data_IF_722009672448
#
_entry.id   IF_722009672448
#
_cell.length_a   1.000
_cell.length_b   1.000
_cell.length_c   1.000
_cell.angle_alpha   90.00
_cell.angle_beta   90.00
_cell.angle_gamma   90.00
#
_symmetry.space_group_name_H-M   'P 1'
#
loop_
_entity.id
_entity.type
_entity.pdbx_description
1 polymer ?
#
# COMPACT_ATOMS: atom_id res chain seq x y z
N UNK A 1 -4.73 -9.54 -8.79
CA UNK A 1 -4.74 -10.33 -7.94
C UNK A 1 -5.62 -10.66 -7.10
N UNK A 2 -5.32 -11.44 -6.07
CA UNK A 2 -5.85 -11.65 -4.88
C UNK A 2 -5.99 -10.71 -4.12
N UNK A 3 -5.37 -9.48 -4.20
CA UNK A 3 -5.36 -8.94 -3.12
C UNK A 3 -6.07 -7.75 -3.76
N UNK A 4 -6.40 -7.53 -4.96
CA UNK A 4 -7.01 -6.40 -5.44
C UNK A 4 -8.44 -7.23 -5.39
N UNK A 5 -8.78 -8.19 -5.38
CA UNK A 5 -10.19 -9.15 -5.42
C UNK A 5 -10.76 -8.28 -3.91
N UNK A 6 -9.65 -9.05 -3.06
CA UNK A 6 -10.26 -8.88 -1.47
C UNK A 6 -10.83 -7.22 -1.26
N UNK A 7 -9.69 -6.66 -1.31
CA UNK A 7 -9.75 -4.82 -1.15
C UNK A 7 -10.93 -4.58 -2.11
N UNK A 8 -11.33 -4.90 -3.02
CA UNK A 8 -12.69 -4.44 -3.54
C UNK A 8 -13.71 -4.68 -2.82
N UNK A 9 -13.68 -6.25 -2.38
CA UNK A 9 -15.04 -6.94 -2.16
C UNK A 9 -15.00 -6.34 -0.59
N UNK A 10 -13.95 -5.76 0.14
CA UNK A 10 -14.22 -4.94 1.51
C UNK A 10 -14.60 -3.80 1.54
N UNK A 11 -13.65 -3.03 0.84
CA UNK A 11 -13.96 -1.51 0.53
C UNK A 11 -14.37 -0.55 -0.10
N UNK A 12 -14.88 -1.25 -1.18
CA UNK A 12 -15.19 -0.81 -2.64
C UNK A 12 -14.21 -0.08 -3.64
N UNK A 13 -12.94 -0.55 -3.35
CA UNK A 13 -11.76 0.32 -3.52
C UNK A 13 -11.44 -0.01 -4.88
N UNK A 14 -11.01 0.69 -5.46
CA UNK A 14 -10.17 0.66 -7.30
C UNK A 14 -8.90 0.34 -6.68
N UNK A 15 -8.66 -1.03 -7.91
CA UNK A 15 -6.72 -1.41 -7.59
C UNK A 15 -6.58 -1.21 -9.37
N UNK A 16 -5.47 -1.13 -9.60
CA UNK A 16 -4.90 -1.10 -10.57
C UNK A 16 -3.35 -1.42 -10.70
N UNK A 17 -3.00 -2.32 -11.79
CA UNK A 17 -1.66 -3.13 -11.39
C UNK A 17 -0.77 -1.91 -11.04
N UNK A 18 0.30 -2.23 -10.88
CA UNK A 18 1.42 -1.04 -10.13
C UNK A 18 1.96 -0.76 -11.43
N UNK A 19 2.37 -1.65 -12.26
CA UNK A 19 2.53 -1.06 -13.98
C UNK A 19 1.51 -0.26 -14.15
N UNK A 20 0.57 0.00 -14.43
CA UNK A 20 0.03 1.12 -15.18
C UNK A 20 0.04 2.20 -14.23
N UNK A 21 -0.15 2.16 -13.38
CA UNK A 21 0.15 3.12 -12.15
C UNK A 21 1.06 3.90 -12.99
N UNK A 22 2.61 3.28 -12.88
CA UNK A 22 3.86 3.97 -13.15
C UNK A 22 3.87 5.05 -14.16
N UNK A 23 2.98 4.32 -14.96
CA UNK A 23 2.89 4.67 -16.78
C UNK A 23 1.86 5.70 -17.14
N UNK A 24 0.80 5.68 -15.92
CA UNK A 24 -0.34 6.60 -16.37
C UNK A 24 -0.84 7.42 -15.23
N UNK A 25 0.13 8.43 -14.79
CA UNK A 25 0.31 9.27 -13.95
C UNK A 25 -0.58 10.23 -13.88
N UNK A 26 -1.44 10.52 -15.16
CA UNK A 26 -2.71 11.15 -15.01
C UNK A 26 -3.90 10.78 -14.93
N UNK A 27 -3.99 9.72 -15.31
CA UNK A 27 -4.87 8.20 -14.88
C UNK A 27 -5.23 8.19 -13.49
N UNK A 28 -3.78 8.38 -12.93
CA UNK A 28 -4.04 7.84 -11.52
C UNK A 28 -4.39 9.47 -10.91
N UNK A 29 -4.07 10.71 -11.17
CA UNK A 29 -4.95 11.46 -10.79
C UNK A 29 -6.32 11.59 -10.76
N UNK A 30 -6.87 11.26 -11.73
CA UNK A 30 -8.19 11.31 -11.86
C UNK A 30 -8.80 10.34 -10.55
N UNK A 31 -8.13 9.00 -10.99
CA UNK A 31 -8.48 8.05 -10.01
C UNK A 31 -8.64 7.95 -8.24
N UNK A 32 -7.68 8.76 -7.99
CA UNK A 32 -7.18 9.57 -6.56
C UNK A 32 -8.01 10.23 -6.04
N UNK A 33 -8.78 11.38 -7.17
CA UNK A 33 -9.35 12.53 -6.93
C UNK A 33 -10.28 12.12 -6.17
N UNK A 34 -11.22 10.60 -6.71
CA UNK A 34 -12.91 10.49 -5.74
C UNK A 34 -12.61 9.36 -5.20
N UNK A 35 -11.15 9.19 -4.86
CA UNK A 35 -10.96 7.90 -3.69
C UNK A 35 -11.31 8.36 -2.32
N UNK A 36 -11.57 7.48 -1.36
CA UNK A 36 -11.28 7.47 -0.03
C UNK A 36 -10.11 7.22 0.46
N UNK A 37 -9.43 6.43 -0.05
CA UNK A 37 -8.30 5.83 0.31
C UNK A 37 -7.63 5.23 -0.51
N UNK A 38 -5.87 5.45 -0.64
CA UNK A 38 -5.41 4.97 -1.41
C UNK A 38 -4.32 3.67 -0.95
N UNK A 39 -4.40 2.63 -1.07
CA UNK A 39 -3.32 1.40 -0.62
C UNK A 39 -2.23 0.95 -1.82
N UNK A 40 -1.00 0.92 -1.44
CA UNK A 40 -0.12 1.08 -2.44
C UNK A 40 1.04 0.12 -1.69
N UNK A 41 1.79 -0.56 -2.93
CA UNK A 41 2.70 -2.00 -2.07
C UNK A 41 4.01 -1.71 -2.41
N UNK A 42 4.94 -2.19 -2.06
CA UNK A 42 5.88 -2.51 -2.31
C UNK A 42 6.62 -3.66 -1.62
N UNK A 43 7.64 -4.40 -2.51
CA UNK A 43 8.35 -5.48 -1.82
C UNK A 43 9.39 -5.24 -0.37
N UNK A 44 9.96 -3.98 -0.24
CA UNK A 44 10.22 -3.67 0.78
C UNK A 44 10.60 -2.10 0.62
N UNK A 45 10.04 -1.21 2.13
CA UNK A 45 10.06 0.47 2.48
C UNK A 45 11.24 0.32 3.21
N UNK A 46 12.31 1.29 2.96
CA UNK A 46 13.01 1.12 3.76
C UNK A 46 13.26 3.11 3.18
N UNK A 47 14.68 3.61 4.01
CA UNK A 47 15.12 4.89 3.69
C UNK A 47 14.93 5.58 2.42
N UNK A 48 16.04 4.48 1.40
CA UNK A 48 15.93 4.54 0.20
C UNK A 48 14.44 4.79 -0.81
N UNK A 49 13.62 4.26 -0.58
CA UNK A 49 12.11 4.36 -0.70
C UNK A 49 11.44 6.02 -1.70
N UNK A 50 11.79 6.66 -0.26
CA UNK A 50 11.53 8.21 -0.52
C UNK A 50 12.43 8.88 -1.75
N UNK A 51 13.22 7.44 -2.99
CA UNK A 51 13.53 8.32 -3.97
C UNK A 51 12.89 8.17 -5.43
N UNK A 52 11.67 8.12 -5.12
CA UNK A 52 11.14 8.45 -6.54
C UNK A 52 10.73 7.02 -6.92
N UNK A 53 10.34 5.82 -6.33
CA UNK A 53 9.77 5.18 -6.48
C UNK A 53 8.21 4.92 -6.61
N UNK A 54 7.61 3.43 -6.89
CA UNK A 54 5.98 3.74 -7.09
C UNK A 54 5.38 4.12 -6.14
N UNK A 55 5.55 3.90 -4.36
CA UNK A 55 5.00 4.20 -3.38
C UNK A 55 4.67 5.47 -2.88
N UNK A 56 6.42 6.33 -3.33
CA UNK A 56 6.26 8.05 -2.86
C UNK A 56 5.39 8.43 -4.15
N UNK A 57 5.62 8.12 -5.29
CA UNK A 57 5.06 9.00 -6.09
C UNK A 57 3.34 8.83 -6.17
N UNK A 58 2.79 7.65 -5.75
CA UNK A 58 1.71 7.81 -5.83
C UNK A 58 1.03 8.62 -4.32
N UNK A 59 1.76 8.59 -3.14
CA UNK A 59 1.71 9.32 -1.69
C UNK A 59 1.22 10.88 -2.62
N UNK A 60 2.41 11.32 -3.32
CA UNK A 60 2.34 12.66 -3.64
C UNK A 60 1.13 12.92 -4.62
N UNK A 61 0.62 12.21 -5.26
CA UNK A 61 -0.79 12.23 -6.31
C UNK A 61 -1.88 12.21 -5.16
N UNK A 62 -1.64 11.32 -4.31
CA UNK A 62 -3.13 11.76 -3.02
C UNK A 62 -2.73 12.74 -2.45
N UNK A 63 -1.86 12.80 -1.61
CA UNK A 63 -1.90 14.22 -0.90
C UNK A 63 -2.41 15.17 -1.82
N UNK A 64 -1.80 15.68 -3.06
CA UNK A 64 -2.25 16.88 -3.69
C UNK A 64 -4.33 16.69 -3.65
N UNK A 65 -4.79 15.88 -3.62
CA UNK A 65 -6.32 15.82 -3.13
C UNK A 65 -6.81 15.16 -1.61
N UNK A 66 -6.18 14.93 -0.98
CA UNK A 66 -6.34 14.85 0.22
C UNK A 66 -6.19 13.95 1.01
N UNK A 67 -5.97 12.77 -0.26
CA UNK A 67 -6.53 11.32 0.20
C UNK A 67 -5.38 10.65 1.17
N UNK A 68 -6.10 9.77 2.26
CA UNK A 68 -5.11 9.03 2.73
C UNK A 68 -4.54 7.98 2.23
N UNK A 69 -3.13 7.32 2.69
CA UNK A 69 -2.34 6.54 2.04
C UNK A 69 -2.17 5.36 3.06
N UNK A 70 -1.97 4.82 2.94
CA UNK A 70 -1.42 3.40 3.64
C UNK A 70 -0.61 2.55 2.67
N UNK A 71 0.43 2.02 3.02
CA UNK A 71 1.40 1.33 2.13
C UNK A 71 1.59 0.06 2.47
N UNK A 72 1.76 -1.06 2.05
CA UNK A 72 1.76 -2.68 2.69
C UNK A 72 3.17 -3.32 2.19
N UNK A 73 4.00 -3.67 2.29
CA UNK A 73 5.21 -4.11 2.25
C UNK A 73 5.49 -5.29 2.44
N UNK A 74 6.54 -6.22 1.54
CA UNK A 74 6.79 -7.44 1.89
C UNK A 74 7.50 -7.44 2.93
N UNK A 75 8.47 -6.23 3.86
CA UNK A 75 9.20 -6.54 5.02
C UNK A 75 9.43 -4.60 5.28
N UNK A 76 9.31 -4.20 6.35
CA UNK A 76 10.06 -2.94 6.51
C UNK A 76 11.59 -2.87 6.79
N UNK A 77 12.48 -1.94 6.63
CA UNK A 77 13.74 -1.81 7.38
C UNK A 77 13.81 -0.72 8.80
N UNK A 78 14.37 -0.87 9.83
CA UNK A 78 14.54 -0.17 11.06
C UNK A 78 14.18 1.58 10.68
N UNK A 79 15.09 1.67 8.82
CA UNK A 79 14.64 3.33 8.80
C UNK A 79 13.88 3.46 8.38
N UNK A 80 12.36 3.18 8.03
CA UNK A 80 11.77 2.83 7.08
C UNK A 80 10.92 4.27 7.42
N UNK A 81 10.49 4.76 8.71
CA UNK A 81 9.83 5.75 8.75
C UNK A 81 9.64 6.98 8.22
N UNK A 82 10.96 7.43 7.69
CA UNK A 82 11.17 8.71 6.43
C UNK A 82 9.74 8.64 5.86
N UNK A 83 9.02 7.66 5.51
CA UNK A 83 8.52 7.73 4.11
C UNK A 83 6.71 7.88 4.72
N UNK A 84 7.02 8.60 6.18
CA UNK A 84 5.88 9.32 6.77
C UNK A 84 5.97 10.80 6.33
N UNK A 85 7.04 10.88 6.14
CA UNK A 85 7.28 12.51 5.65
C UNK A 85 6.97 13.00 4.23
N UNK A 86 6.65 11.62 3.33
CA UNK A 86 6.51 12.00 1.77
C UNK A 86 5.77 11.69 1.34
N UNK A 87 4.08 11.23 2.69
CA UNK A 87 3.05 11.45 2.22
C UNK A 87 2.20 10.10 2.29
N UNK A 88 3.13 8.75 3.34
CA UNK A 88 2.33 7.79 3.32
C UNK A 88 1.91 7.62 4.59
N UNK A 89 0.62 7.67 5.20
CA UNK A 89 0.22 8.22 6.80
C UNK A 89 0.22 6.51 7.24
N UNK A 90 0.57 5.22 6.83
CA UNK A 90 0.36 4.61 7.50
C UNK A 90 1.16 2.97 6.23
N UNK A 91 2.63 2.11 7.55
CA UNK A 91 2.82 1.34 6.60
C UNK A 91 2.74 0.25 7.66
N UNK A 92 2.72 -0.96 6.97
CA UNK A 92 2.49 -2.58 6.92
C UNK A 92 3.80 -3.27 6.70
N UNK A 93 4.25 -4.03 7.39
CA UNK A 93 5.27 -5.42 6.68
C UNK A 93 3.43 -6.72 6.58
N UNK A 94 3.72 -7.65 5.85
CA UNK A 94 2.59 -9.09 5.70
C UNK A 94 3.45 -9.35 6.89
N UNK A 95 4.44 -9.55 7.12
CA UNK A 95 5.27 -10.56 8.14
C UNK A 95 4.59 -10.11 9.21
N UNK A 96 3.80 -11.52 9.57
CA UNK A 96 3.20 -11.48 10.58
C UNK A 96 3.75 -12.54 12.24
N UNK A 97 5.18 -12.84 11.53
CA UNK A 97 5.60 -14.04 12.68
C UNK A 97 6.97 -14.05 12.28
N UNK A 98 7.79 -14.19 12.75
CA UNK A 98 9.42 -14.74 12.63
C UNK A 98 9.32 -15.76 11.83
N UNK A 99 10.00 -15.35 10.17
CA UNK A 99 10.09 -16.83 9.22
C UNK A 99 11.37 -16.48 8.37
N UNK A 100 12.08 -17.46 8.55
CA UNK A 100 13.14 -17.19 7.08
C UNK A 100 12.55 -16.94 5.71
N UNK A 101 13.41 -16.32 5.24
CA UNK A 101 13.31 -15.67 3.40
C UNK A 101 12.45 -16.38 3.25
N UNK A 102 12.73 -17.67 2.98
CA UNK A 102 12.01 -19.21 1.72
C UNK A 102 11.12 -18.74 2.44
N UNK A 103 9.97 -19.29 3.94
CA UNK A 103 9.10 -19.55 4.21
C UNK A 103 8.30 -17.75 3.62
N UNK A 104 9.17 -16.40 3.90
CA UNK A 104 8.52 -15.67 3.28
C UNK A 104 7.66 -15.17 1.77
N UNK A 105 8.26 -15.78 1.37
CA UNK A 105 8.35 -15.52 -0.24
C UNK A 105 7.28 -17.08 -0.49
N UNK A 106 7.28 -17.91 0.22
CA UNK A 106 6.23 -19.15 -0.42
C UNK A 106 5.20 -18.47 0.26
N UNK A 107 5.05 -18.14 1.55
CA UNK A 107 3.62 -17.75 2.18
C UNK A 107 2.82 -16.26 1.58
N UNK A 108 3.91 -15.45 0.79
CA UNK A 108 3.63 -14.12 0.33
C UNK A 108 2.65 -13.57 0.05
N UNK A 109 1.40 -14.63 -1.05
CA UNK A 109 0.30 -14.21 -1.21
C UNK A 109 -0.60 -14.32 0.31
N UNK A 110 -0.66 -15.17 0.87
CA UNK A 110 -1.33 -15.67 2.19
C UNK A 110 -0.97 -14.51 3.06
N UNK A 111 -0.09 -13.93 3.11
CA UNK A 111 0.19 -13.07 4.22
C UNK A 111 -0.01 -11.88 3.63
N UNK A 112 -0.07 -11.28 2.54
CA UNK A 112 -0.55 -9.98 1.63
C UNK A 112 -1.85 -10.22 2.18
N UNK A 113 -2.60 -11.45 1.69
CA UNK A 113 -4.42 -11.13 1.75
C UNK A 113 -4.97 -10.71 3.19
N UNK A 114 -4.00 -11.10 4.15
CA UNK A 114 -4.35 -11.58 6.06
C UNK A 114 -4.05 -9.85 6.49
N UNK A 115 -2.99 -9.14 5.22
CA UNK A 115 -2.57 -7.64 6.11
C UNK A 115 -3.60 -6.90 5.62
N UNK A 116 -4.37 -7.28 4.44
CA UNK A 116 -4.83 -6.29 3.75
C UNK A 116 -6.29 -6.66 4.25
N UNK A 117 -6.59 -7.65 5.05
CA UNK A 117 -8.33 -7.70 5.46
C UNK A 117 -8.13 -6.85 6.73
N UNK A 118 -6.74 -6.84 7.25
CA UNK A 118 -6.82 -6.38 8.84
C UNK A 118 -6.64 -4.75 8.57
N UNK A 119 -5.72 -4.49 7.91
CA UNK A 119 -6.25 -2.94 7.17
C UNK A 119 -7.31 -2.32 6.78
N UNK A 120 -8.33 -3.25 5.54
CA UNK A 120 -9.65 -2.76 6.07
C UNK A 120 -10.13 -2.93 6.66
N UNK A 121 -10.38 -3.65 7.59
CA UNK A 121 -11.12 -3.97 8.96
C UNK A 121 -11.01 -2.93 9.56
N UNK A 122 -9.41 -2.27 10.14
CA UNK A 122 -9.23 -1.04 10.83
C UNK A 122 -9.83 0.08 10.24
N UNK A 123 -9.56 0.37 8.69
CA UNK A 123 -10.26 1.27 7.68
C UNK A 123 -11.92 1.78 8.35
N UNK A 124 -12.62 0.11 8.24
CA UNK A 124 -13.92 0.42 8.30
C UNK A 124 -14.38 0.64 9.82
N UNK A 125 -13.35 0.36 10.91
CA UNK A 125 -13.76 0.79 12.42
C UNK A 125 -13.71 2.18 12.39
N UNK A 126 -12.47 2.74 11.73
CA UNK A 126 -12.22 4.02 11.45
C UNK A 126 -13.63 5.29 10.83
N UNK A 127 -13.90 4.63 9.75
CA UNK A 127 -15.72 4.80 9.37
C UNK A 127 -16.72 5.43 10.12
N UNK A 128 -16.79 4.33 10.98
CA UNK A 128 -17.80 3.93 11.86
C UNK A 128 -18.33 5.23 12.96
#
# INVERSE_FOLDING_TARGET
GGMGAALLGMLSARLRPGIEIVTETLHLDEAVRDADLVITGEGRLDSQSIHGKTPIGVARVAKRHGVPVIAIAGSLTPDYQVVHQHGIDAAFSVLDRIVTLEEALADADRNLQVTARNVAAVWQLAQA
#
